data_IF_469488372702
#
_entry.id   IF_469488372702
#
_cell.length_a   1.000
_cell.length_b   1.000
_cell.length_c   1.000
_cell.angle_alpha   90.00
_cell.angle_beta   90.00
_cell.angle_gamma   90.00
#
_symmetry.space_group_name_H-M   'P 1'
#
loop_
_entity.id
_entity.type
_entity.pdbx_description
1 polymer ?
#
# COMPACT_ATOMS: atom_id res chain seq x y z
N UNK A 1 20.13 10.14 -7.97
CA UNK A 1 19.27 8.89 -8.23
C UNK A 1 19.57 8.69 -6.26
N UNK A 2 18.41 8.95 -5.58
CA UNK A 2 18.24 8.79 -4.29
C UNK A 2 18.51 6.75 -4.60
N UNK A 3 18.64 6.18 -3.51
CA UNK A 3 18.40 4.83 -3.23
C UNK A 3 17.17 4.07 -3.30
N UNK A 4 16.33 4.92 -2.80
CA UNK A 4 14.82 4.01 -2.93
C UNK A 4 14.43 4.15 -4.49
N UNK A 5 14.87 5.51 -5.54
CA UNK A 5 14.27 5.10 -6.41
C UNK A 5 15.39 4.23 -7.34
N UNK A 6 16.69 4.33 -7.31
CA UNK A 6 17.26 2.61 -7.88
C UNK A 6 16.98 1.66 -7.27
N UNK A 7 16.03 1.59 -5.93
CA UNK A 7 15.60 0.07 -5.45
C UNK A 7 14.10 -0.07 -6.79
N UNK A 8 13.56 0.95 -6.73
CA UNK A 8 12.66 1.03 -7.69
C UNK A 8 12.66 0.81 -9.03
N UNK A 9 13.36 0.98 -9.97
CA UNK A 9 13.71 1.17 -11.11
C UNK A 9 14.70 -0.46 -11.02
N UNK A 10 15.59 -1.13 -10.24
CA UNK A 10 15.60 -2.39 -9.91
C UNK A 10 14.86 -3.22 -9.78
N UNK A 11 14.12 -3.02 -9.22
CA UNK A 11 12.17 -4.06 -8.88
C UNK A 11 11.40 -3.98 -9.96
N UNK A 12 11.50 -3.00 -10.66
CA UNK A 12 10.73 -2.54 -12.49
C UNK A 12 11.36 -3.67 -13.33
N UNK A 13 12.26 -3.88 -13.00
CA UNK A 13 13.02 -4.90 -14.17
C UNK A 13 12.76 -6.63 -14.06
N UNK A 14 12.38 -6.70 -12.34
CA UNK A 14 11.74 -8.19 -12.38
C UNK A 14 10.80 -8.60 -13.31
N UNK A 15 10.24 -9.60 -13.84
CA UNK A 15 9.65 -10.00 -14.19
C UNK A 15 7.99 -9.80 -14.07
N UNK A 16 6.78 -10.65 -14.71
CA UNK A 16 5.90 -10.26 -14.13
C UNK A 16 5.45 -11.61 -12.80
N UNK A 17 6.12 -12.76 -13.11
CA UNK A 17 6.28 -13.82 -12.38
C UNK A 17 6.88 -13.43 -10.56
N UNK A 18 8.10 -12.92 -10.85
CA UNK A 18 8.47 -12.18 -9.69
C UNK A 18 7.99 -10.96 -9.42
N UNK A 19 7.44 -10.15 -10.04
CA UNK A 19 6.16 -8.84 -9.02
C UNK A 19 4.75 -9.85 -8.23
N UNK A 20 4.84 -10.74 -9.40
CA UNK A 20 3.28 -11.63 -8.31
C UNK A 20 3.63 -12.42 -7.05
N UNK A 21 5.23 -12.82 -7.16
CA UNK A 21 5.34 -13.36 -5.89
C UNK A 21 5.97 -12.09 -4.75
N UNK A 22 6.10 -10.69 -5.45
CA UNK A 22 6.65 -9.84 -4.18
C UNK A 22 5.22 -9.39 -3.95
N UNK A 23 4.32 -9.71 -4.84
CA UNK A 23 2.98 -9.10 -4.07
C UNK A 23 2.53 -10.10 -2.83
N UNK A 24 2.33 -11.12 -3.13
CA UNK A 24 1.55 -12.09 -2.90
C UNK A 24 2.93 -11.82 -1.07
N UNK A 25 4.38 -11.94 -1.10
CA UNK A 25 4.95 -11.94 0.02
C UNK A 25 4.64 -10.56 0.91
N UNK A 26 4.20 -9.24 -0.02
CA UNK A 26 3.56 -8.20 1.04
C UNK A 26 2.42 -8.64 1.44
N UNK A 27 1.51 -9.45 0.96
CA UNK A 27 0.09 -9.89 1.62
C UNK A 27 0.39 -10.62 2.95
N UNK A 28 1.10 -11.74 2.91
CA UNK A 28 2.04 -12.31 3.75
C UNK A 28 2.56 -11.63 5.01
N UNK A 29 3.22 -10.44 5.05
CA UNK A 29 3.92 -9.86 5.60
C UNK A 29 2.72 -8.48 6.62
N UNK A 30 1.50 -8.52 5.57
CA UNK A 30 0.41 -7.80 6.36
C UNK A 30 -0.23 -8.83 7.19
N UNK A 31 -0.15 -9.83 6.71
CA UNK A 31 -1.10 -10.97 7.64
C UNK A 31 -0.45 -10.95 9.18
N UNK A 32 0.66 -11.45 8.80
CA UNK A 32 1.98 -11.82 9.95
C UNK A 32 2.07 -10.08 10.86
N UNK A 33 2.21 -9.39 10.58
CA UNK A 33 2.04 -7.73 11.45
C UNK A 33 0.74 -7.33 11.88
N UNK A 34 -0.82 -8.27 11.45
CA UNK A 34 -1.40 -8.01 12.10
C UNK A 34 -2.15 -8.82 12.98
N UNK A 35 -1.86 -10.27 12.80
CA UNK A 35 -2.07 -11.39 13.25
C UNK A 35 -2.70 -11.59 14.53
N UNK A 36 -1.95 -10.71 15.81
CA UNK A 36 -2.04 -11.25 17.48
C UNK A 36 -2.76 -9.76 17.80
N UNK A 37 -2.87 -8.57 16.46
CA UNK A 37 -3.83 -7.57 17.25
C UNK A 37 -5.19 -7.42 17.09
N UNK A 38 -5.72 -6.84 18.54
CA UNK A 38 -6.45 -6.61 18.32
C UNK A 38 -7.37 -5.20 18.18
N UNK A 39 -8.95 -5.22 18.31
CA UNK A 39 -9.51 -4.07 18.00
C UNK A 39 -9.22 -2.92 18.91
N UNK A 40 -9.01 -2.97 20.03
CA UNK A 40 -8.41 -2.03 20.90
C UNK A 40 -7.22 -1.46 20.72
N UNK A 41 -5.92 -2.25 20.10
CA UNK A 41 -4.18 -1.96 20.08
C UNK A 41 -4.52 -1.34 18.74
N UNK A 42 -5.49 -1.64 17.62
CA UNK A 42 -5.57 -1.73 16.19
C UNK A 42 -5.92 -0.07 16.15
N UNK A 43 -6.81 0.23 17.18
CA UNK A 43 -7.49 1.49 17.38
C UNK A 43 -6.44 2.72 18.49
N UNK A 44 -5.85 2.12 18.65
CA UNK A 44 -4.71 2.80 20.00
C UNK A 44 -4.12 4.09 19.17
N UNK A 45 -3.63 5.48 19.65
CA UNK A 45 -3.38 6.83 19.33
C UNK A 45 -2.13 6.61 19.60
N UNK A 46 -0.63 6.05 19.00
CA UNK A 46 0.23 6.56 19.48
C UNK A 46 0.59 7.80 19.77
N UNK A 47 1.61 8.80 21.05
CA UNK A 47 2.02 9.54 21.03
C UNK A 47 2.94 10.17 20.01
N UNK A 48 2.82 11.34 19.79
CA UNK A 48 3.44 12.03 18.59
C UNK A 48 4.71 11.79 18.28
N UNK A 49 5.13 11.54 17.37
CA UNK A 49 6.78 11.32 17.30
C UNK A 49 7.69 11.81 17.06
N UNK A 50 8.70 12.55 17.34
CA UNK A 50 8.93 12.99 16.54
C UNK A 50 10.43 12.49 15.36
N UNK A 51 9.75 11.71 14.93
CA UNK A 51 10.25 10.64 14.17
C UNK A 51 9.83 11.28 12.73
N UNK A 52 11.13 11.98 11.54
CA UNK A 52 10.68 12.65 10.51
C UNK A 52 9.75 11.75 9.59
N UNK A 53 8.63 12.04 9.14
CA UNK A 53 7.95 11.52 8.08
C UNK A 53 8.97 11.17 6.79
N UNK A 54 8.62 9.66 6.66
CA UNK A 54 8.97 9.30 5.09
C UNK A 54 8.41 10.07 4.10
N UNK A 55 9.34 10.52 2.98
CA UNK A 55 9.05 10.88 1.97
C UNK A 55 8.17 10.27 1.38
N UNK A 56 7.88 9.32 1.30
CA UNK A 56 6.76 7.66 0.80
C UNK A 56 5.77 7.88 1.25
N UNK A 57 5.63 7.88 2.70
CA UNK A 57 4.37 7.67 3.55
C UNK A 57 3.70 9.17 3.64
N UNK A 58 2.52 9.43 3.49
CA UNK A 58 1.69 10.16 3.76
C UNK A 58 1.31 10.91 5.23
N UNK A 59 1.99 9.79 6.41
CA UNK A 59 1.61 9.89 7.70
C UNK A 59 1.26 10.83 8.11
N UNK A 60 -0.10 10.36 8.74
CA UNK A 60 -0.50 11.55 10.14
C UNK A 60 0.90 11.14 10.94
N UNK A 61 0.52 12.35 11.77
CA UNK A 61 2.02 12.41 13.48
C UNK A 61 1.24 11.24 14.24
N UNK A 62 0.41 11.13 14.10
CA UNK A 62 -0.70 9.87 15.37
C UNK A 62 -1.27 9.32 15.02
N UNK A 63 -1.31 8.62 13.54
CA UNK A 63 -2.02 8.17 13.08
C UNK A 63 -1.94 6.32 13.50
N UNK A 64 -3.09 5.65 14.10
CA UNK A 64 -3.18 4.27 14.73
C UNK A 64 -3.48 3.10 13.60
N UNK A 65 -2.90 1.99 13.72
CA UNK A 65 -2.60 0.70 13.04
C UNK A 65 -4.26 0.84 11.57
N UNK A 66 -5.37 0.90 12.28
CA UNK A 66 -6.40 1.33 11.31
C UNK A 66 -6.27 2.32 9.97
N UNK A 67 -5.86 3.37 11.01
CA UNK A 67 -5.71 4.71 9.93
C UNK A 67 -4.99 4.43 9.10
N UNK A 68 -3.63 3.73 9.08
CA UNK A 68 -2.31 3.16 8.07
C UNK A 68 -3.57 1.98 7.41
N UNK A 69 -4.02 1.44 7.46
CA UNK A 69 -4.31 0.29 6.79
C UNK A 69 -4.89 0.55 5.52
N UNK A 70 -6.11 1.95 6.45
CA UNK A 70 -7.13 2.74 5.40
C UNK A 70 -6.54 3.80 4.33
N UNK A 71 -5.78 4.17 4.93
CA UNK A 71 -4.55 5.00 3.67
C UNK A 71 -4.01 4.00 2.86
N UNK A 72 -3.38 2.88 3.43
CA UNK A 72 -3.07 2.21 2.30
C UNK A 72 -3.61 1.80 1.59
N UNK A 73 -4.94 1.23 1.81
CA UNK A 73 -5.74 0.52 0.83
C UNK A 73 -6.82 1.46 -0.18
N UNK A 74 -6.99 2.77 0.55
CA UNK A 74 -7.14 4.09 -0.65
C UNK A 74 -6.28 4.42 -1.72
N UNK A 75 -4.92 4.15 -0.88
CA UNK A 75 -3.71 5.35 -1.95
C UNK A 75 -3.50 3.50 -3.30
N UNK A 76 -3.57 2.72 -2.93
CA UNK A 76 -3.11 1.58 -3.40
C UNK A 76 -4.04 0.76 -4.55
N UNK A 77 -5.88 0.76 -4.21
CA UNK A 77 -6.22 1.21 -4.94
C UNK A 77 -6.28 2.13 -5.97
N UNK A 78 -6.11 3.07 -5.71
CA UNK A 78 -6.42 4.15 -6.80
C UNK A 78 -5.21 3.93 -8.14
N UNK A 79 -3.73 3.73 -7.32
CA UNK A 79 -2.79 3.11 -7.89
C UNK A 79 -2.89 2.27 -9.19
N UNK A 80 -3.76 1.11 -8.49
CA UNK A 80 -3.97 0.27 -9.11
C UNK A 80 -4.79 0.68 -10.42
N UNK A 81 -5.98 1.05 -10.37
CA UNK A 81 -6.93 1.74 -11.58
C UNK A 81 -6.12 2.79 -12.44
N UNK A 82 -4.52 3.66 -11.56
CA UNK A 82 -4.06 4.31 -12.77
C UNK A 82 -2.93 3.57 -13.77
N UNK A 83 -2.39 2.40 -13.09
CA UNK A 83 -1.54 1.70 -14.04
C UNK A 83 -2.78 0.58 -15.15
N UNK A 84 -3.86 0.22 -14.58
CA UNK A 84 -4.70 -0.18 -15.58
C UNK A 84 -5.36 0.79 -16.98
N UNK A 85 -5.87 1.76 -16.51
CA UNK A 85 -6.22 2.85 -17.27
C UNK A 85 -5.14 3.13 -18.25
N UNK A 86 -4.04 3.32 -17.67
CA UNK A 86 -2.34 3.52 -18.81
C UNK A 86 -1.84 2.47 -19.51
N UNK A 87 -2.51 0.78 -18.82
CA UNK A 87 -2.34 0.18 -19.88
C UNK A 87 -3.09 -0.32 -20.57
N UNK A 88 -4.38 0.20 -20.81
CA UNK A 88 -5.37 0.15 -21.72
C UNK A 88 -6.28 -1.30 -21.23
N UNK A 89 -5.71 -2.32 -20.07
CA UNK A 89 -6.45 -2.96 -19.59
C UNK A 89 -8.04 -2.83 -18.45
N UNK A 90 -8.69 -4.04 -18.25
CA UNK A 90 -9.62 -3.25 -17.55
C UNK A 90 -9.34 -3.19 -15.88
N UNK A 91 -9.59 -2.39 -15.09
CA UNK A 91 -9.57 -1.81 -13.90
C UNK A 91 -10.16 -3.29 -13.00
N UNK A 92 -9.49 -3.64 -11.86
CA UNK A 92 -9.91 -4.02 -11.09
C UNK A 92 -11.38 -3.75 -10.42
N UNK A 93 -12.33 -5.12 -10.16
CA UNK A 93 -13.93 -5.00 -9.16
C UNK A 93 -13.81 -4.26 -8.35
N UNK A 94 -12.46 -3.57 -7.64
CA UNK A 94 -13.32 -2.77 -6.39
C UNK A 94 -12.02 -1.37 -6.84
N UNK A 95 -12.63 -0.44 -7.93
CA UNK A 95 -11.88 0.72 -7.74
C UNK A 95 -11.74 1.42 -6.46
N UNK A 96 -10.20 2.63 -6.63
CA UNK A 96 -9.90 3.13 -5.47
C UNK A 96 -10.62 4.38 -5.85
N UNK A 97 -11.11 5.47 -4.71
CA UNK A 97 -11.26 6.59 -4.90
C UNK A 97 -10.52 7.54 -6.44
N UNK A 98 -11.15 8.52 -6.74
CA UNK A 98 -10.07 9.27 -6.80
C UNK A 98 -9.39 10.29 -6.25
N UNK A 99 -8.61 10.86 -6.59
CA UNK A 99 -7.33 11.66 -5.57
C UNK A 99 -8.16 12.68 -4.26
N UNK A 100 -9.06 13.70 -5.08
CA UNK A 100 -9.71 14.22 -4.21
C UNK A 100 -10.57 13.71 -3.31
N UNK A 101 -10.95 12.28 -3.39
CA UNK A 101 -11.99 11.47 -2.71
C UNK A 101 -10.92 10.53 -1.70
N UNK A 102 -9.73 10.32 -1.41
CA UNK A 102 -8.63 9.69 -0.50
C UNK A 102 -9.00 9.86 0.67
N UNK A 103 -8.94 11.08 0.77
CA UNK A 103 -9.05 11.99 2.17
C UNK A 103 -10.07 11.67 3.07
N UNK A 104 -11.78 11.57 1.95
CA UNK A 104 -13.06 11.11 2.87
C UNK A 104 -13.14 9.47 2.68
N UNK A 105 -12.54 8.74 2.20
CA UNK A 105 -12.74 7.32 2.10
C UNK A 105 -11.50 6.73 2.90
N UNK A 106 -10.41 7.24 3.51
CA UNK A 106 -9.71 6.86 4.08
C UNK A 106 -10.31 6.78 5.83
N UNK A 107 -11.33 7.80 6.08
CA UNK A 107 -12.09 7.63 7.47
C UNK A 107 -13.38 7.09 7.74
N UNK A 108 -13.86 6.49 5.97
CA UNK A 108 -14.54 5.03 6.24
C UNK A 108 -13.85 4.22 6.45
N UNK A 109 -12.47 3.52 5.55
CA UNK A 109 -11.74 2.11 6.52
C UNK A 109 -11.79 2.66 8.05
N UNK A 110 -11.37 3.68 8.64
CA UNK A 110 -10.85 3.38 9.81
C UNK A 110 -11.85 3.11 10.12
N UNK A 111 -13.62 3.70 10.12
CA UNK A 111 -14.76 3.08 10.88
C UNK A 111 -14.64 1.39 10.89
N UNK A 112 -14.41 0.63 9.99
CA UNK A 112 -14.68 -0.71 10.06
C UNK A 112 -14.15 -1.67 11.00
N UNK A 113 -14.38 -2.78 11.15
CA UNK A 113 -14.17 -3.75 11.91
C UNK A 113 -12.19 -4.13 11.25
N UNK A 114 -11.25 -4.53 12.38
CA UNK A 114 -10.25 -4.74 12.16
C UNK A 114 -9.65 -5.79 11.30
N UNK A 115 -10.78 -7.44 11.30
CA UNK A 115 -11.04 -8.68 10.47
C UNK A 115 -11.42 -8.04 9.34
N UNK A 116 -12.41 -7.13 9.08
CA UNK A 116 -13.12 -6.48 7.84
C UNK A 116 -11.99 -5.69 7.12
N UNK A 117 -10.86 -5.26 7.98
CA UNK A 117 -10.01 -4.10 7.48
C UNK A 117 -8.77 -5.18 7.14
N UNK A 118 -8.50 -6.64 7.38
CA UNK A 118 -7.66 -7.76 6.69
C UNK A 118 -8.15 -8.13 5.67
N UNK A 119 -9.49 -8.76 5.61
CA UNK A 119 -9.79 -9.40 4.67
C UNK A 119 -10.01 -8.57 3.47
N UNK A 120 -10.27 -6.95 3.83
CA UNK A 120 -9.64 -6.07 2.03
C UNK A 120 -8.52 -6.08 1.99
N UNK A 121 -7.69 -6.10 2.74
CA UNK A 121 -6.10 -6.35 2.61
C UNK A 121 -5.93 -7.32 1.70
N UNK A 122 -6.49 -8.90 1.67
CA UNK A 122 -6.14 -9.81 1.07
C UNK A 122 -6.52 -9.92 -0.11
N UNK A 123 -8.36 -9.07 -0.13
CA UNK A 123 -8.63 -8.80 -1.19
C UNK A 123 -7.92 -7.98 -2.47
N UNK A 124 -7.36 -7.12 -1.95
CA UNK A 124 -6.29 -6.02 -2.82
C UNK A 124 -5.39 -6.76 -3.44
N UNK A 125 -4.72 -7.25 -2.52
CA UNK A 125 -3.37 -8.36 -3.03
C UNK A 125 -3.87 -9.22 -4.29
N UNK A 126 -4.84 -9.80 -3.82
CA UNK A 126 -5.52 -11.10 -5.20
C UNK A 126 -5.82 -9.97 -6.35
N UNK A 127 -6.45 -8.58 -6.13
CA UNK A 127 -6.85 -7.90 -7.52
C UNK A 127 -5.64 -7.41 -7.83
N UNK A 128 -4.05 -7.35 -7.25
CA UNK A 128 -3.07 -6.63 -7.53
C UNK A 128 -2.78 -7.69 -8.78
N UNK A 129 -2.35 -8.89 -8.23
CA UNK A 129 -2.07 -9.98 -8.84
C UNK A 129 -2.91 -10.72 -9.84
N UNK A 130 -4.16 -9.86 -9.79
CA UNK A 130 -4.92 -10.54 -11.23
C UNK A 130 -4.41 -9.30 -12.15
N UNK A 131 -4.34 -8.12 -11.47
CA UNK A 131 -3.62 -6.75 -12.51
C UNK A 131 -2.58 -7.47 -13.34
N UNK A 132 -1.32 -7.71 -12.55
CA UNK A 132 0.02 -8.31 -12.95
C UNK A 132 -0.31 -8.92 -13.82
N UNK A 133 -1.51 -10.35 -14.13
CA UNK A 133 -1.53 -11.24 -14.72
C UNK A 133 -2.13 -10.61 -16.42
N UNK A 134 -3.04 -9.21 -15.84
CA UNK A 134 -3.43 -9.08 -17.49
C UNK A 134 -2.38 -7.78 -17.85
N UNK A 135 -1.70 -7.46 -17.13
CA UNK A 135 -0.79 -6.65 -18.05
C UNK A 135 -0.13 -7.22 -18.73
N UNK A 136 0.05 -8.76 -18.89
CA UNK A 136 1.18 -9.12 -19.76
C UNK A 136 0.57 -9.34 -20.94
N UNK A 137 -0.59 -8.78 -21.60
CA UNK A 137 -1.01 -8.45 -22.93
C UNK A 137 -1.01 -7.17 -22.85
N UNK A 138 -0.82 -6.01 -22.66
CA UNK A 138 -0.76 -4.32 -22.35
C UNK A 138 0.86 -4.14 -23.63
N UNK A 139 0.18 -3.88 -24.51
CA UNK A 139 1.01 -2.62 -25.40
C UNK A 139 1.61 -1.78 -24.86
N UNK A 140 1.38 -0.78 -24.02
CA UNK A 140 1.75 0.41 -23.27
C UNK A 140 2.85 -0.22 -22.28
N UNK A 141 3.49 -0.82 -21.64
CA UNK A 141 3.95 -1.59 -20.58
C UNK A 141 5.37 -0.20 -20.14
N UNK A 142 5.93 0.45 -21.23
CA UNK A 142 6.32 1.57 -21.33
C UNK A 142 5.84 2.95 -21.14
N UNK A 143 4.43 3.07 -20.90
CA UNK A 143 4.09 4.23 -20.33
C UNK A 143 4.62 4.38 -19.04
N UNK A 144 4.55 5.98 -18.73
CA UNK A 144 4.54 6.18 -17.32
C UNK A 144 3.68 6.84 -17.01
N UNK A 145 3.80 7.67 -15.64
CA UNK A 145 3.24 8.56 -15.28
C UNK A 145 4.21 9.35 -13.09
N UNK A 146 3.79 10.33 -13.06
CA UNK A 146 4.91 11.20 -12.38
C UNK A 146 4.05 10.57 -10.73
N UNK A 147 5.28 9.96 -10.08
CA UNK A 147 5.26 10.00 -8.58
C UNK A 147 5.49 11.42 -7.72
N UNK A 148 5.09 11.85 -6.73
CA UNK A 148 5.84 13.47 -6.50
C UNK A 148 7.06 13.17 -6.04
N UNK A 149 7.89 12.08 -5.61
CA UNK A 149 9.17 11.78 -4.89
C UNK A 149 10.06 11.39 -5.57
N UNK A 150 9.76 10.09 -6.61
CA UNK A 150 10.33 9.30 -7.33
C UNK A 150 10.20 10.07 -9.20
N UNK A 151 9.64 10.70 -9.16
CA UNK A 151 9.54 10.84 -10.55
C UNK A 151 8.35 10.04 -11.74
N UNK A 152 8.92 10.04 -12.90
CA UNK A 152 8.18 9.29 -14.03
C UNK A 152 8.49 8.38 -13.29
N UNK A 153 7.32 6.55 -13.38
CA UNK A 153 7.31 5.51 -13.04
C UNK A 153 6.48 4.82 -13.99
N UNK A 154 7.00 3.63 -14.47
CA UNK A 154 6.54 2.75 -15.40
C UNK A 154 5.81 2.19 -15.05
N UNK A 155 4.74 1.34 -15.35
CA UNK A 155 3.65 0.33 -14.45
C UNK A 155 4.32 -0.61 -13.59
N UNK A 156 5.77 -1.27 -13.82
CA UNK A 156 6.21 -2.32 -13.25
C UNK A 156 7.01 -1.58 -12.34
N UNK A 157 7.23 -0.54 -11.81
CA UNK A 157 8.06 0.51 -10.94
C UNK A 157 6.85 0.78 -10.24
N UNK A 158 5.21 0.86 -10.51
CA UNK A 158 4.40 1.18 -9.78
C UNK A 158 3.88 -0.14 -9.22
N UNK A 159 3.52 -0.98 -9.60
CA UNK A 159 3.52 -2.24 -8.90
C UNK A 159 4.62 -2.70 -8.01
N UNK A 160 5.95 -2.26 -8.56
CA UNK A 160 7.03 -2.82 -7.58
C UNK A 160 7.23 -1.40 -6.16
N UNK A 161 6.56 -0.26 -6.46
CA UNK A 161 5.73 0.76 -5.33
C UNK A 161 5.23 0.16 -4.42
N UNK A 162 3.80 -1.31 -4.65
CA UNK A 162 2.86 -1.25 -3.76
C UNK A 162 3.76 -1.83 -2.91
N UNK A 163 4.94 -2.74 -3.22
CA UNK A 163 5.52 -3.82 -1.68
C UNK A 163 6.24 -2.74 -1.10
N UNK A 164 7.26 -2.03 -1.75
CA UNK A 164 8.02 -0.97 -0.62
C UNK A 164 6.79 0.28 -0.30
N UNK A 165 5.55 0.07 -0.42
CA UNK A 165 4.78 1.57 0.42
C UNK A 165 4.27 0.28 1.70
N UNK A 166 3.72 -0.69 0.97
CA UNK A 166 3.09 -1.95 2.00
C UNK A 166 4.49 -1.62 3.58
N UNK A 167 5.61 -2.17 2.94
CA UNK A 167 6.90 -2.30 3.81
C UNK A 167 6.98 -1.22 4.68
N UNK A 168 7.16 0.60 4.08
CA UNK A 168 7.16 0.69 5.13
C UNK A 168 5.92 1.68 5.85
N UNK A 169 4.80 1.25 5.57
CA UNK A 169 3.37 1.01 6.35
C UNK A 169 3.34 -0.35 7.46
N UNK A 170 4.27 -1.24 7.19
CA UNK A 170 4.54 -2.75 8.08
C UNK A 170 5.03 -1.92 9.03
N UNK A 171 5.90 -1.45 8.87
CA UNK A 171 6.90 -0.33 9.95
C UNK A 171 6.69 0.32 10.79
N UNK A 172 5.95 1.07 10.18
CA UNK A 172 4.78 2.01 10.88
C UNK A 172 4.20 1.56 11.98
N UNK A 173 3.25 0.71 11.28
CA UNK A 173 2.63 -0.23 12.53
C UNK A 173 3.46 -1.05 13.73
N UNK A 174 4.74 -1.46 13.16
CA UNK A 174 5.23 -2.22 14.34
C UNK A 174 6.00 -0.64 15.24
N UNK A 175 6.15 0.00 14.98
CA UNK A 175 6.70 1.52 15.95
C UNK A 175 5.66 1.69 16.77
N UNK A 176 4.13 1.55 16.39
CA UNK A 176 3.49 1.52 17.27
C UNK A 176 2.78 1.14 18.23
N UNK A 177 3.56 0.05 18.02
CA UNK A 177 3.33 -1.66 18.97
C UNK A 177 4.55 -1.34 20.09
N UNK A 178 5.18 -0.37 19.32
CA UNK A 178 6.29 -0.03 20.82
C UNK A 178 6.42 0.97 21.77
N UNK A 179 5.50 1.55 21.10
CA UNK A 179 4.67 2.50 21.81
C UNK A 179 4.78 2.44 24.00
N UNK A 180 5.15 3.27 24.81
CA UNK A 180 4.96 2.77 26.08
C UNK A 180 3.19 2.76 26.36
N UNK A 181 2.18 3.40 25.57
CA UNK A 181 0.89 3.21 26.24
C UNK A 181 0.64 2.28 25.17
N UNK A 182 0.85 1.48 24.83
CA UNK A 182 0.66 0.58 23.17
C UNK A 182 -0.50 -0.55 24.55
N UNK A 183 -1.61 -1.12 23.72
CA UNK A 183 -2.21 -1.76 25.51
C UNK A 183 -1.69 -3.13 25.03
N UNK A 184 -1.73 -3.70 26.30
CA UNK A 184 -1.01 -4.98 26.68
C UNK A 184 -2.28 -6.73 26.02
N UNK A 185 -1.74 -7.11 24.99
CA UNK A 185 -2.85 -8.26 25.00
C UNK A 185 -3.33 -9.36 26.02
#
# INVERSE_FOLDING_TARGET
MDRASSFLHHQGAKSFEELEVLMGQSGDDWDACLREVSEEQATFQPEPSEHKRTPVSGEGPRWCAKEVIGHYLVTERSLNDAVAGLAGVAPPPNPGPTVSEMGAQSTEYEALPLDILREKLSEFFEETVRLIGALRSSENLGATFAHPVFGPLNMKEWLAFHGLHAMDHIRQIERIKTDGGYPKA
#
